data_IF_737434629060
#
_entry.id   IF_737434629060
#
_cell.length_a   1.000
_cell.length_b   1.000
_cell.length_c   1.000
_cell.angle_alpha   90.00
_cell.angle_beta   90.00
_cell.angle_gamma   90.00
#
_symmetry.space_group_name_H-M   'P 1'
#
loop_
_entity.id
_entity.type
_entity.pdbx_description
1 polymer ?
#
# COMPACT_ATOMS: atom_id res chain seq x y z
N UNK A 1 40.96 20.52 -44.82
CA UNK A 1 40.11 19.97 -45.84
C UNK A 1 38.92 19.87 -44.81
N UNK A 2 37.66 20.81 -45.25
CA UNK A 2 36.71 21.36 -44.71
C UNK A 2 36.42 21.04 -43.15
N UNK A 3 35.97 22.55 -42.76
CA UNK A 3 35.05 22.79 -41.99
C UNK A 3 33.83 22.95 -42.62
N UNK A 4 32.37 23.31 -42.47
CA UNK A 4 32.25 24.00 -41.04
C UNK A 4 30.40 23.97 -40.40
N UNK A 5 30.66 24.45 -38.88
CA UNK A 5 29.04 25.23 -38.54
C UNK A 5 27.73 24.42 -38.28
N UNK A 6 27.25 24.66 -37.24
CA UNK A 6 26.94 25.95 -36.76
C UNK A 6 25.28 26.28 -37.04
N UNK A 7 24.59 26.55 -35.82
CA UNK A 7 23.20 27.60 -35.66
C UNK A 7 22.10 27.36 -36.93
N UNK A 8 20.73 27.19 -35.93
CA UNK A 8 19.76 27.68 -35.95
C UNK A 8 18.59 27.60 -35.29
N UNK A 9 17.82 28.46 -34.36
CA UNK A 9 16.20 28.42 -33.78
C UNK A 9 15.55 28.87 -34.97
N UNK A 10 14.58 28.51 -35.27
CA UNK A 10 13.49 28.89 -35.95
C UNK A 10 11.75 29.17 -35.42
N UNK A 11 11.38 30.12 -34.55
CA UNK A 11 9.74 29.87 -33.99
C UNK A 11 9.37 29.40 -35.43
N UNK A 12 7.57 29.70 -35.21
CA UNK A 12 6.28 29.56 -36.00
C UNK A 12 5.15 29.21 -36.76
N UNK A 13 4.71 28.77 -35.73
CA UNK A 13 3.00 29.39 -35.91
C UNK A 13 2.18 28.63 -36.90
N UNK A 14 1.07 28.05 -36.69
CA UNK A 14 -0.22 27.70 -37.17
C UNK A 14 -0.54 27.14 -38.72
N UNK A 15 -1.27 26.52 -38.67
CA UNK A 15 -2.60 26.37 -39.29
C UNK A 15 -3.81 25.65 -38.68
N UNK A 16 -5.19 26.60 -38.60
CA UNK A 16 -6.20 26.20 -38.41
C UNK A 16 -7.23 25.92 -39.61
N UNK A 17 -8.11 25.06 -40.25
CA UNK A 17 -9.48 24.68 -40.72
C UNK A 17 -9.88 24.45 -40.21
N UNK A 18 -11.38 24.33 -39.79
CA UNK A 18 -12.17 25.33 -39.93
C UNK A 18 -13.04 24.27 -41.49
N UNK A 19 -14.17 23.44 -41.00
CA UNK A 19 -15.03 23.90 -41.89
C UNK A 19 -16.15 23.60 -40.74
N UNK A 20 -17.37 24.64 -41.28
CA UNK A 20 -18.63 24.96 -40.70
C UNK A 20 -19.84 25.02 -41.50
N UNK A 21 -21.15 25.21 -41.05
CA UNK A 21 -22.56 24.88 -41.46
C UNK A 21 -22.70 23.46 -42.00
N UNK A 22 -24.15 23.26 -41.13
CA UNK A 22 -25.30 24.16 -40.88
C UNK A 22 -25.76 24.25 -39.69
N UNK A 23 -25.91 25.42 -39.25
CA UNK A 23 -27.63 25.47 -38.19
C UNK A 23 -28.89 25.21 -38.86
N UNK A 24 -29.66 24.43 -37.79
CA UNK A 24 -30.84 24.55 -37.45
C UNK A 24 -31.79 24.21 -36.27
N UNK A 25 -32.31 25.61 -35.56
CA UNK A 25 -32.25 25.41 -34.76
C UNK A 25 -33.94 24.85 -33.99
N UNK A 26 -34.19 24.08 -32.50
CA UNK A 26 -34.88 23.41 -32.21
C UNK A 26 -35.19 23.35 -30.95
N UNK A 27 -35.57 24.35 -30.38
CA UNK A 27 -35.67 24.80 -28.73
C UNK A 27 -37.11 24.07 -28.27
N UNK A 28 -36.85 23.08 -27.02
CA UNK A 28 -37.53 22.34 -27.00
C UNK A 28 -37.26 21.70 -25.54
N UNK A 29 -38.14 22.20 -24.58
CA UNK A 29 -38.21 22.06 -22.90
C UNK A 29 -39.01 20.54 -22.94
N UNK A 30 -38.40 19.46 -22.21
CA UNK A 30 -39.13 18.42 -22.16
C UNK A 30 -39.18 18.53 -20.67
N UNK A 31 -40.23 18.58 -20.38
CA UNK A 31 -41.16 18.48 -18.73
C UNK A 31 -41.32 16.81 -18.20
N UNK A 32 -40.86 16.76 -17.12
CA UNK A 32 -40.97 15.38 -16.30
C UNK A 32 -42.76 15.77 -16.21
N UNK A 33 -43.22 14.35 -16.47
CA UNK A 33 -44.29 13.50 -16.31
C UNK A 33 -44.99 12.47 -16.63
N UNK A 34 -45.67 11.63 -16.58
CA UNK A 34 -45.08 9.94 -15.88
C UNK A 34 -46.40 9.45 -17.04
N UNK A 35 -46.19 8.23 -17.46
CA UNK A 35 -47.48 6.98 -18.55
C UNK A 35 -46.93 5.56 -17.64
N UNK A 36 -48.30 5.73 -17.25
CA UNK A 36 -48.48 4.44 -16.57
C UNK A 36 -48.62 3.71 -18.56
N UNK A 37 -48.07 2.18 -18.60
CA UNK A 37 -48.84 0.91 -18.77
C UNK A 37 -47.40 -0.10 -19.61
N UNK A 38 -47.32 -1.19 -18.47
CA UNK A 38 -47.65 -2.79 -18.24
C UNK A 38 -46.38 -3.04 -19.37
N UNK A 39 -45.37 -3.49 -19.10
CA UNK A 39 -44.94 -4.86 -19.89
C UNK A 39 -43.61 -5.72 -18.51
N UNK A 40 -44.68 -7.01 -18.27
CA UNK A 40 -43.36 -7.33 -16.72
C UNK A 40 -42.55 -7.95 -17.33
N UNK A 41 -41.33 -7.02 -16.19
CA UNK A 41 -39.89 -7.64 -16.86
C UNK A 41 -39.81 -8.73 -15.08
N UNK A 42 -39.56 -9.75 -14.54
CA UNK A 42 -39.34 -10.21 -13.59
C UNK A 42 -37.76 -9.78 -12.58
N UNK A 43 -38.15 -9.09 -12.25
CA UNK A 43 -36.92 -8.54 -11.44
C UNK A 43 -37.11 -9.72 -9.89
N UNK A 44 -36.53 -10.43 -9.37
CA UNK A 44 -36.31 -10.97 -7.48
C UNK A 44 -35.51 -9.50 -7.15
N UNK A 45 -36.84 -8.73 -6.59
CA UNK A 45 -36.09 -7.70 -5.21
C UNK A 45 -36.16 -8.15 -4.19
N UNK A 46 -35.87 -9.18 -3.69
CA UNK A 46 -36.40 -8.81 -1.96
C UNK A 46 -36.01 -7.72 -1.42
N UNK A 47 -36.83 -7.35 -1.15
CA UNK A 47 -37.25 -6.48 0.16
C UNK A 47 -38.09 -7.49 1.17
N UNK A 48 -37.17 -7.11 2.37
CA UNK A 48 -37.35 -6.93 3.69
C UNK A 48 -37.42 -5.96 4.35
N UNK A 49 -38.36 -4.88 4.91
CA UNK A 49 -38.40 -4.17 5.38
C UNK A 49 -39.09 -4.66 6.88
N UNK A 50 -38.28 -4.37 8.03
CA UNK A 50 -39.05 -4.30 9.44
C UNK A 50 -38.85 -3.26 10.01
N UNK A 51 -39.32 -2.43 9.93
CA UNK A 51 -39.80 -1.40 10.90
C UNK A 51 -39.27 -1.60 12.54
N UNK A 52 -38.39 -1.16 13.06
CA UNK A 52 -38.50 -0.81 14.63
C UNK A 52 -37.65 0.39 14.85
N UNK A 53 -38.53 1.10 15.18
CA UNK A 53 -38.13 2.40 15.77
C UNK A 53 -37.83 2.56 17.16
N UNK A 54 -36.66 3.10 17.84
CA UNK A 54 -36.24 3.00 18.58
C UNK A 54 -35.15 3.98 18.97
N UNK A 55 -34.81 4.85 19.85
CA UNK A 55 -34.38 6.45 19.72
C UNK A 55 -32.83 6.79 19.57
N UNK A 56 -32.99 7.50 19.08
CA UNK A 56 -31.46 8.55 18.46
C UNK A 56 -30.52 8.39 19.68
N UNK A 57 -29.62 7.58 20.20
CA UNK A 57 -28.36 7.99 21.08
C UNK A 57 -27.13 8.42 20.39
N UNK A 58 -27.05 9.75 20.15
CA UNK A 58 -25.77 10.15 20.36
C UNK A 58 -24.12 9.20 20.15
N UNK A 59 -23.34 9.36 19.23
CA UNK A 59 -21.88 8.68 19.88
C UNK A 59 -21.59 9.81 20.71
N UNK A 60 -21.73 9.24 22.40
CA UNK A 60 -20.27 9.28 23.14
C UNK A 60 -19.56 9.32 22.85
N UNK A 61 -18.26 9.97 22.45
CA UNK A 61 -16.93 10.44 22.50
C UNK A 61 -16.47 9.31 24.20
N UNK A 62 -15.77 8.16 24.22
CA UNK A 62 -15.15 7.54 25.15
C UNK A 62 -14.28 8.56 24.94
N UNK A 63 -13.67 9.84 26.20
CA UNK A 63 -12.21 10.58 26.03
C UNK A 63 -12.16 9.49 27.19
N UNK A 64 -10.92 8.55 26.80
CA UNK A 64 -10.13 8.00 27.47
C UNK A 64 -8.76 8.95 27.90
N UNK A 65 -9.38 10.13 28.95
CA UNK A 65 -8.21 10.90 29.03
C UNK A 65 -7.25 10.27 30.08
N UNK A 66 -6.13 10.06 29.44
CA UNK A 66 -4.56 9.94 30.29
C UNK A 66 -4.46 11.34 31.24
N UNK A 67 -4.98 11.51 32.52
CA UNK A 67 -4.69 12.29 33.43
C UNK A 67 -5.10 11.56 34.86
N UNK A 68 -4.05 11.35 35.57
CA UNK A 68 -3.58 10.86 36.99
C UNK A 68 -4.44 11.70 37.82
N UNK A 69 -5.41 11.30 38.78
CA UNK A 69 -6.09 12.05 39.66
C UNK A 69 -5.30 13.03 40.67
N UNK A 70 -3.96 12.76 40.25
CA UNK A 70 -3.05 13.44 41.41
C UNK A 70 -2.67 14.68 40.63
N UNK A 71 -2.54 14.73 39.40
CA UNK A 71 -2.42 15.95 38.22
C UNK A 71 -3.22 17.34 38.67
N UNK A 72 -4.74 16.59 38.93
CA UNK A 72 -5.51 17.69 39.31
C UNK A 72 -5.20 18.51 40.63
N UNK A 73 -4.64 17.45 41.36
CA UNK A 73 -4.94 17.95 42.75
C UNK A 73 -3.79 18.90 42.99
N UNK A 74 -2.38 18.87 42.78
CA UNK A 74 -1.62 19.68 42.41
C UNK A 74 -1.21 21.01 41.84
N UNK A 75 -1.89 21.38 40.65
CA UNK A 75 -2.05 22.73 40.55
C UNK A 75 -0.83 22.45 39.24
N UNK A 76 -0.08 21.39 38.96
CA UNK A 76 0.69 21.69 37.89
C UNK A 76 0.17 21.42 36.46
N UNK A 77 0.06 22.95 35.76
CA UNK A 77 -0.26 23.55 34.90
C UNK A 77 1.20 22.95 33.78
N UNK A 78 1.46 21.71 33.05
CA UNK A 78 1.84 21.24 32.14
C UNK A 78 1.72 22.27 30.95
N UNK A 79 2.44 23.01 29.80
CA UNK A 79 1.93 24.02 29.13
C UNK A 79 2.12 23.16 28.42
N UNK A 80 0.93 23.16 26.64
CA UNK A 80 -0.12 22.20 26.59
C UNK A 80 1.12 22.08 25.18
N UNK A 81 2.09 20.79 25.40
CA UNK A 81 2.50 20.37 24.05
C UNK A 81 2.52 19.05 23.56
N UNK A 82 1.97 19.36 22.11
CA UNK A 82 1.24 18.43 21.26
C UNK A 82 -0.09 18.15 21.06
N UNK A 83 -1.07 18.63 20.37
CA UNK A 83 -1.93 18.08 19.73
C UNK A 83 -1.60 17.23 19.23
N UNK A 84 -1.89 15.98 19.38
CA UNK A 84 -1.94 14.37 18.98
C UNK A 84 -2.32 15.10 16.96
N UNK A 85 -0.79 14.03 16.87
CA UNK A 85 -0.83 14.07 15.31
C UNK A 85 -2.13 13.80 14.85
N UNK A 86 -2.76 14.51 13.83
CA UNK A 86 -4.32 14.16 13.56
C UNK A 86 -3.79 13.17 11.99
N UNK A 87 -4.20 12.16 11.74
CA UNK A 87 -4.05 10.96 10.63
C UNK A 87 -4.89 12.29 9.57
N UNK A 88 -4.52 12.64 8.62
CA UNK A 88 -5.36 13.08 8.06
C UNK A 88 -6.25 11.90 6.44
N UNK A 89 -7.49 12.84 6.14
CA UNK A 89 -8.27 11.76 5.65
C UNK A 89 -7.72 11.75 4.25
N UNK A 90 -8.25 10.70 3.27
CA UNK A 90 -8.10 10.78 1.66
C UNK A 90 -9.18 11.83 1.26
N UNK A 91 -9.07 12.94 0.53
CA UNK A 91 -9.91 13.58 -0.19
C UNK A 91 -10.86 12.53 -1.00
N UNK A 92 -12.17 13.00 -1.06
CA UNK A 92 -13.20 12.41 -1.81
C UNK A 92 -13.35 12.72 -3.08
N UNK A 93 -12.91 13.67 -3.72
CA UNK A 93 -12.83 13.78 -5.01
C UNK A 93 -11.59 13.66 -5.47
N UNK A 94 -12.06 13.68 -7.04
CA UNK A 94 -10.43 13.44 -7.89
C UNK A 94 -9.62 14.91 -7.81
N UNK A 95 -10.41 16.14 -8.14
CA UNK A 95 -10.25 17.17 -8.04
C UNK A 95 -9.29 17.68 -6.83
N UNK A 96 -10.26 17.65 -5.39
CA UNK A 96 -9.42 18.17 -4.52
C UNK A 96 -7.91 16.89 -4.12
N UNK A 97 -8.01 15.91 -4.47
CA UNK A 97 -6.70 15.25 -4.34
C UNK A 97 -5.44 15.24 -5.36
N UNK A 98 -5.75 15.96 -6.48
CA UNK A 98 -5.22 16.38 -7.22
C UNK A 98 -4.56 17.54 -7.21
N UNK A 99 -5.49 19.09 -6.48
CA UNK A 99 -5.21 20.45 -6.05
C UNK A 99 -4.34 19.81 -5.16
N UNK A 100 -4.72 19.00 -3.50
CA UNK A 100 -3.69 18.68 -3.10
C UNK A 100 -2.14 17.98 -3.23
N UNK A 101 -2.06 17.23 -4.30
CA UNK A 101 -0.55 16.93 -4.71
C UNK A 101 -0.05 18.01 -5.76
N UNK A 102 -0.69 19.38 -6.07
CA UNK A 102 -0.17 20.16 -6.96
C UNK A 102 0.46 21.70 -5.80
N UNK A 103 -0.76 21.27 -4.66
CA UNK A 103 -0.35 22.28 -3.57
C UNK A 103 1.03 22.72 -3.03
N UNK A 104 1.43 23.64 -3.12
CA UNK A 104 2.78 24.08 -2.26
C UNK A 104 2.68 23.54 -0.94
N UNK A 105 4.17 22.56 -0.77
CA UNK A 105 4.12 22.11 0.68
C UNK A 105 3.75 23.56 2.02
N UNK A 106 2.80 22.97 3.02
CA UNK A 106 2.87 24.15 4.02
C UNK A 106 4.38 23.28 5.15
N UNK A 107 5.13 24.00 4.36
CA UNK A 107 6.34 24.11 5.02
C UNK A 107 6.55 24.35 6.28
N UNK A 108 7.15 24.22 7.38
CA UNK A 108 7.61 24.55 8.88
C UNK A 108 8.89 25.32 8.33
N UNK A 109 9.54 25.65 9.33
CA UNK A 109 10.63 26.21 9.33
C UNK A 109 11.72 25.84 9.05
N UNK A 110 11.91 24.26 9.89
CA UNK A 110 13.20 23.69 9.57
C UNK A 110 12.87 22.39 8.99
N UNK A 111 11.86 21.90 7.80
CA UNK A 111 11.76 21.38 7.12
C UNK A 111 12.54 19.92 6.70
N UNK A 112 12.62 18.75 7.56
CA UNK A 112 13.06 17.64 7.00
C UNK A 112 12.18 16.50 6.66
N UNK A 113 13.12 15.93 5.23
CA UNK A 113 12.73 14.96 4.00
C UNK A 113 13.11 13.29 4.36
N UNK A 114 12.38 12.40 4.15
CA UNK A 114 13.10 11.03 3.97
C UNK A 114 12.26 10.34 2.69
N UNK A 115 13.35 9.72 1.53
CA UNK A 115 12.25 8.80 0.97
C UNK A 115 12.52 7.91 1.33
N UNK A 116 11.83 6.82 1.58
CA UNK A 116 11.93 5.09 2.28
C UNK A 116 10.85 4.45 0.96
N UNK A 117 12.17 3.36 0.69
CA UNK A 117 11.61 2.28 -0.20
C UNK A 117 11.57 1.18 0.41
N UNK A 118 10.19 0.51 0.58
CA UNK A 118 10.10 -1.10 1.08
C UNK A 118 10.56 -1.78 0.15
N UNK A 119 11.53 -3.16 0.67
CA UNK A 119 11.41 -4.00 -0.44
C UNK A 119 11.39 -5.62 -0.06
N UNK A 120 10.95 -6.60 -0.44
CA UNK A 120 11.27 -7.32 0.04
C UNK A 120 10.18 -8.66 -0.40
N UNK A 121 10.31 -9.90 -0.01
CA UNK A 121 9.53 -10.86 -1.22
C UNK A 121 7.86 -10.50 -1.36
N UNK A 122 6.89 -10.99 -2.31
CA UNK A 122 5.56 -10.99 -1.83
C UNK A 122 5.05 -11.54 -0.66
N UNK A 123 4.03 -10.86 0.07
CA UNK A 123 3.46 -11.30 0.74
C UNK A 123 4.22 -11.11 2.58
N UNK A 124 5.65 -10.85 2.62
CA UNK A 124 6.18 -10.40 3.32
C UNK A 124 6.08 -9.29 4.46
N UNK A 125 4.54 -8.70 4.00
CA UNK A 125 3.86 -7.59 4.80
C UNK A 125 3.91 -5.98 4.93
N UNK A 126 4.73 -5.72 3.31
CA UNK A 126 4.91 -4.50 3.19
C UNK A 126 3.55 -3.71 3.36
N UNK A 127 2.81 -3.73 2.41
CA UNK A 127 1.99 -2.88 2.17
C UNK A 127 0.72 -2.65 3.86
N UNK A 128 1.12 -3.75 4.61
CA UNK A 128 0.67 -4.31 5.95
C UNK A 128 1.78 -3.26 6.86
N UNK A 129 2.71 -2.96 6.95
CA UNK A 129 3.37 -1.89 7.23
C UNK A 129 2.79 -0.65 6.71
N UNK A 130 3.59 -0.32 5.75
CA UNK A 130 2.92 0.86 4.78
C UNK A 130 1.44 1.45 5.74
N UNK A 131 0.41 0.49 5.63
CA UNK A 131 -0.86 1.02 6.68
C UNK A 131 -0.93 1.42 7.88
N UNK A 132 0.23 0.50 8.36
CA UNK A 132 0.63 0.72 9.95
C UNK A 132 1.05 2.06 10.18
N UNK A 133 2.23 2.33 9.67
CA UNK A 133 2.92 3.75 9.36
C UNK A 133 1.87 5.20 9.23
N UNK A 134 1.58 4.52 8.22
CA UNK A 134 0.39 6.08 7.66
C UNK A 134 -0.45 6.11 8.58
N UNK A 135 -0.97 5.12 9.30
CA UNK A 135 -2.30 5.03 10.49
C UNK A 135 -3.05 4.97 9.53
N UNK A 136 -3.77 4.62 8.77
CA UNK A 136 -4.79 4.27 7.59
C UNK A 136 -4.65 3.24 6.44
N UNK A 137 -5.46 2.56 6.19
CA UNK A 137 -5.41 1.38 5.16
C UNK A 137 -5.44 2.10 4.18
N UNK A 138 -4.50 2.44 3.09
CA UNK A 138 -4.52 2.89 1.60
C UNK A 138 -4.17 1.91 1.14
N UNK A 139 -3.26 1.16 1.29
CA UNK A 139 -3.07 -0.11 0.58
C UNK A 139 -3.44 -1.19 0.18
N UNK A 140 -3.69 -1.89 -0.28
CA UNK A 140 -4.27 -3.41 -0.28
C UNK A 140 -3.67 -4.37 -0.09
N UNK A 141 -4.16 -5.73 0.91
CA UNK A 141 -3.58 -6.37 1.74
C UNK A 141 -4.54 -7.74 1.45
N UNK A 142 -3.68 -8.90 0.87
CA UNK A 142 -3.94 -9.90 0.62
C UNK A 142 -2.78 -11.04 0.94
N UNK A 143 -3.18 -12.06 1.48
CA UNK A 143 -2.63 -13.24 1.87
C UNK A 143 -2.34 -14.00 0.16
N UNK A 144 -3.13 -13.38 -0.79
CA UNK A 144 -2.65 -13.88 -2.41
C UNK A 144 -1.53 -13.00 -2.87
N UNK A 145 -0.50 -13.40 -3.81
CA UNK A 145 0.48 -12.66 -4.22
C UNK A 145 0.28 -11.78 -5.14
N UNK A 146 0.97 -10.74 -5.47
CA UNK A 146 0.24 -10.12 -6.31
C UNK A 146 -0.63 -8.94 -6.03
N UNK A 147 -0.96 -8.52 -4.92
CA UNK A 147 -1.54 -7.64 -4.32
C UNK A 147 -1.25 -6.42 -4.86
N UNK A 148 -0.12 -5.90 -4.64
CA UNK A 148 0.03 -4.64 -5.05
C UNK A 148 0.88 -4.85 -6.76
N UNK A 149 0.31 -4.01 -7.40
CA UNK A 149 0.17 -4.22 -9.38
C UNK A 149 1.55 -2.79 -9.30
N UNK A 150 0.97 -1.83 -9.00
CA UNK A 150 2.21 -0.84 -9.23
C UNK A 150 2.67 0.13 -7.74
N UNK A 151 3.83 0.42 -8.21
CA UNK A 151 4.47 1.38 -7.14
C UNK A 151 3.08 2.57 -6.68
N UNK A 152 3.10 2.55 -4.99
CA UNK A 152 1.99 3.60 -4.71
C UNK A 152 3.15 4.37 -3.48
N UNK A 153 2.45 5.46 -3.50
CA UNK A 153 3.05 6.71 -2.63
C UNK A 153 2.36 6.55 -1.35
N UNK A 154 3.25 6.75 -0.14
CA UNK A 154 1.77 7.30 1.09
C UNK A 154 3.29 8.33 1.83
N UNK A 155 2.52 8.97 2.19
CA UNK A 155 2.92 10.46 3.39
C UNK A 155 2.80 10.31 4.44
N UNK A 156 3.76 10.37 5.11
CA UNK A 156 3.18 10.51 6.73
C UNK A 156 4.14 11.94 7.55
N UNK A 157 3.76 13.08 8.08
CA UNK A 157 4.33 14.05 8.43
C UNK A 157 4.04 13.98 10.19
N UNK A 158 4.85 14.13 10.79
CA UNK A 158 4.79 14.36 12.23
C UNK A 158 6.39 15.50 12.87
N UNK A 159 5.57 16.69 12.89
CA UNK A 159 6.23 17.75 13.26
C UNK A 159 7.23 18.46 12.04
N UNK A 160 8.44 18.45 12.24
CA UNK A 160 9.30 19.04 11.05
C UNK A 160 9.25 18.08 9.93
N UNK A 161 9.24 17.13 10.08
CA UNK A 161 9.67 15.62 9.31
C UNK A 161 8.77 14.93 8.44
N UNK A 162 9.11 14.97 7.31
CA UNK A 162 8.16 14.48 6.04
C UNK A 162 8.97 13.10 6.06
N UNK A 163 8.12 12.04 6.16
CA UNK A 163 8.61 10.88 5.33
C UNK A 163 7.61 10.27 4.82
N UNK A 164 8.70 9.56 2.90
CA UNK A 164 7.25 9.37 1.96
C UNK A 164 8.06 7.80 2.02
N UNK A 165 7.17 6.89 1.58
CA UNK A 165 7.17 5.75 1.76
C UNK A 165 6.52 5.30 0.04
N UNK A 166 7.77 4.58 -0.17
CA UNK A 166 7.14 3.66 -1.78
C UNK A 166 7.36 2.59 -1.83
N UNK A 167 5.83 2.03 -1.35
CA UNK A 167 5.59 0.92 -1.61
C UNK A 167 5.38 0.02 -2.65
N UNK A 168 6.87 -0.61 -2.88
CA UNK A 168 7.04 -1.39 -4.03
C UNK A 168 6.10 -2.75 -4.48
N UNK A 169 6.28 -3.29 -5.49
CA UNK A 169 5.27 -4.74 -5.54
C UNK A 169 6.71 -5.70 -4.46
N UNK A 170 6.10 -6.58 -4.59
CA UNK A 170 7.12 -7.59 -4.11
C UNK A 170 8.26 -7.94 -5.17
N UNK A 171 9.69 -8.31 -4.45
CA UNK A 171 10.32 -8.40 -6.00
C UNK A 171 10.45 -10.06 -5.83
N UNK A 172 9.84 -10.41 -7.57
CA UNK A 172 9.76 -11.33 -7.98
C UNK A 172 10.81 -11.98 -9.17
N UNK A 173 10.84 -13.12 -9.30
CA UNK A 173 12.12 -13.66 -10.48
C UNK A 173 11.56 -13.76 -11.74
N UNK A 174 12.05 -12.94 -12.58
CA UNK A 174 12.21 -13.04 -14.09
C UNK A 174 10.75 -14.79 -14.52
N UNK A 175 11.06 -15.65 -14.19
CA UNK A 175 10.96 -16.67 -14.45
C UNK A 175 9.27 -17.29 -13.69
N UNK A 176 9.40 -16.52 -12.42
CA UNK A 176 7.53 -16.56 -11.95
C UNK A 176 6.58 -15.56 -12.30
N UNK A 177 7.51 -14.40 -12.97
CA UNK A 177 6.65 -13.36 -13.75
C UNK A 177 5.94 -13.63 -14.89
N UNK A 178 6.90 -14.88 -15.76
CA UNK A 178 6.30 -15.05 -16.72
C UNK A 178 5.58 -16.44 -16.87
N UNK A 179 6.02 -17.01 -15.28
CA UNK A 179 4.43 -17.97 -15.26
C UNK A 179 3.44 -17.93 -14.82
N UNK A 180 3.26 -16.62 -14.25
CA UNK A 180 1.98 -16.19 -13.93
C UNK A 180 1.31 -15.23 -14.67
N UNK A 181 1.53 -14.54 -15.57
CA UNK A 181 1.38 -13.46 -16.69
C UNK A 181 1.44 -12.78 -16.18
N UNK A 182 2.08 -11.94 -15.04
CA UNK A 182 1.74 -10.81 -14.50
C UNK A 182 2.84 -9.74 -15.32
N UNK A 183 2.32 -7.96 -15.23
CA UNK A 183 2.84 -6.74 -15.73
C UNK A 183 4.39 -6.75 -15.84
N UNK A 184 5.07 -6.61 -17.03
CA UNK A 184 6.38 -5.92 -16.63
C UNK A 184 6.94 -5.04 -15.84
N UNK A 185 5.86 -3.66 -15.88
CA UNK A 185 6.26 -2.97 -14.83
C UNK A 185 6.95 -3.62 -13.48
N UNK A 186 6.28 -4.72 -12.58
CA UNK A 186 6.53 -5.41 -11.48
C UNK A 186 8.19 -5.68 -11.29
N UNK A 187 9.01 -5.97 -12.43
CA UNK A 187 10.38 -5.89 -12.30
C UNK A 187 11.28 -4.86 -12.42
N UNK A 188 10.43 -3.44 -13.07
CA UNK A 188 10.83 -2.56 -13.24
C UNK A 188 11.15 -1.46 -11.74
N UNK A 189 9.67 -1.44 -11.19
CA UNK A 189 9.50 -0.60 -10.27
C UNK A 189 9.95 -0.66 -8.96
N UNK A 190 10.79 -1.48 -8.72
CA UNK A 190 11.26 -1.69 -7.48
C UNK A 190 12.83 -0.92 -8.06
N UNK A 191 13.47 -0.82 -9.40
CA UNK A 191 14.94 -0.56 -9.64
C UNK A 191 14.66 1.03 -9.27
N UNK A 192 13.40 1.50 -10.24
CA UNK A 192 13.02 2.78 -10.59
C UNK A 192 12.74 3.61 -8.79
N UNK A 193 12.15 3.18 -8.08
CA UNK A 193 12.00 3.72 -6.79
C UNK A 193 13.58 3.63 -6.00
N UNK A 194 14.33 3.11 -6.18
CA UNK A 194 15.52 2.33 -5.63
C UNK A 194 16.63 4.05 -6.20
N UNK A 195 16.29 4.72 -7.31
CA UNK A 195 17.27 5.62 -7.86
C UNK A 195 16.81 7.32 -6.91
N UNK A 196 16.05 6.87 -6.40
CA UNK A 196 15.35 8.28 -5.10
C UNK A 196 15.24 8.12 -4.05
N UNK A 197 15.84 6.87 -3.70
CA UNK A 197 15.43 6.25 -2.41
C UNK A 197 16.55 7.23 -1.01
N UNK A 198 16.55 7.41 -0.35
CA UNK A 198 17.54 8.02 0.83
C UNK A 198 17.80 6.48 1.54
N UNK A 199 16.69 6.00 1.81
CA UNK A 199 16.62 4.75 2.76
C UNK A 199 16.02 3.85 2.11
N UNK A 200 16.81 2.48 2.37
CA UNK A 200 15.55 1.35 2.00
C UNK A 200 15.59 0.33 3.25
N UNK A 201 14.13 0.04 3.74
CA UNK A 201 13.49 -1.02 4.45
C UNK A 201 13.95 -2.28 3.87
N UNK A 202 14.17 -2.85 3.70
CA UNK A 202 14.19 -4.38 3.62
C UNK A 202 13.30 -5.51 5.04
N UNK A 203 11.96 -5.99 4.23
CA UNK A 203 11.14 -6.64 4.93
C UNK A 203 11.17 -8.15 4.66
N UNK A 204 11.63 -8.98 5.56
CA UNK A 204 11.57 -10.56 5.64
C UNK A 204 10.36 -10.76 6.73
N UNK A 205 10.11 -11.96 6.15
CA UNK A 205 8.86 -12.46 6.68
C UNK A 205 9.53 -13.86 7.40
N UNK A 206 9.70 -13.95 9.14
CA UNK A 206 9.86 -14.68 9.59
C UNK A 206 9.41 -16.11 10.31
N UNK A 207 8.35 -15.92 9.32
CA UNK A 207 7.24 -17.04 9.58
C UNK A 207 7.37 -18.12 8.37
N UNK A 208 8.16 -17.63 7.10
CA UNK A 208 8.19 -18.18 6.25
C UNK A 208 9.55 -19.30 6.27
N UNK A 209 9.08 -20.46 6.83
CA UNK A 209 10.58 -21.38 6.99
C UNK A 209 11.34 -21.67 5.31
N UNK A 210 10.74 -21.48 4.61
CA UNK A 210 11.65 -21.64 3.19
C UNK A 210 12.13 -20.34 2.96
N UNK A 211 11.89 -19.36 3.33
CA UNK A 211 12.74 -17.94 2.67
C UNK A 211 13.39 -17.43 3.79
N UNK A 212 13.10 -17.32 5.22
CA UNK A 212 13.28 -16.46 6.05
C UNK A 212 14.80 -16.82 6.30
N UNK A 213 15.45 -17.67 5.42
CA UNK A 213 17.12 -18.28 5.99
C UNK A 213 18.17 -17.27 4.98
N UNK A 214 17.32 -16.86 4.04
CA UNK A 214 18.57 -15.92 2.77
C UNK A 214 17.51 -14.87 2.56
N UNK A 215 18.24 -13.81 2.11
CA UNK A 215 17.92 -12.64 1.28
C UNK A 215 17.51 -13.59 0.20
N UNK A 216 16.60 -13.09 -0.82
CA UNK A 216 16.83 -13.14 -2.39
C UNK A 216 17.57 -12.60 -3.36
N UNK A 217 17.66 -13.61 -4.14
CA UNK A 217 18.94 -12.98 -5.13
C UNK A 217 18.34 -11.80 -5.76
N UNK A 218 17.71 -11.48 -6.54
CA UNK A 218 17.20 -10.23 -6.90
C UNK A 218 17.29 -9.26 -5.68
N UNK A 219 16.70 -9.09 -4.35
CA UNK A 219 17.26 -8.28 -3.31
C UNK A 219 18.65 -7.91 -3.03
N UNK A 220 18.99 -8.92 -3.30
CA UNK A 220 20.58 -8.78 -2.74
C UNK A 220 21.63 -7.99 -4.15
N UNK A 221 21.14 -8.35 -5.38
CA UNK A 221 21.51 -7.77 -6.57
C UNK A 221 21.15 -6.11 -6.57
N UNK A 222 19.61 -5.58 -6.14
CA UNK A 222 19.42 -4.55 -5.80
C UNK A 222 20.04 -3.64 -4.91
N UNK A 223 20.09 -4.35 -3.87
CA UNK A 223 21.22 -3.94 -2.68
C UNK A 223 22.66 -3.54 -3.05
N UNK A 224 23.17 -4.37 -3.65
CA UNK A 224 24.72 -4.67 -4.17
C UNK A 224 24.50 -3.33 -5.46
N UNK A 225 23.85 -3.16 -6.01
CA UNK A 225 23.32 -2.05 -7.05
C UNK A 225 23.67 -0.60 -6.72
N UNK A 226 22.94 -0.65 -5.27
CA UNK A 226 22.61 1.07 -4.48
C UNK A 226 23.28 0.85 -3.15
N UNK A 227 24.57 0.32 -3.15
CA UNK A 227 25.08 0.16 -2.07
C UNK A 227 25.69 1.54 -1.03
N UNK A 228 25.75 2.56 -1.48
CA UNK A 228 25.64 3.64 -1.28
C UNK A 228 24.32 4.44 -0.70
N UNK A 229 23.22 3.83 -0.99
CA UNK A 229 21.68 4.26 -0.16
C UNK A 229 22.09 3.05 0.96
N UNK A 230 22.18 3.77 2.41
CA UNK A 230 21.33 2.88 3.82
C UNK A 230 20.25 2.24 3.27
N UNK A 231 20.68 0.95 3.89
CA UNK A 231 19.23 0.06 4.20
C UNK A 231 19.41 -0.08 6.02
N UNK A 232 17.89 -0.85 6.17
CA UNK A 232 17.71 -1.21 7.28
C UNK A 232 17.13 -2.77 7.48
N UNK A 233 17.53 -3.52 8.10
CA UNK A 233 16.61 -4.96 7.88
C UNK A 233 15.23 -4.62 8.84
N UNK A 234 14.20 -5.28 8.82
CA UNK A 234 12.97 -5.84 9.41
C UNK A 234 12.43 -7.00 9.16
N UNK A 235 12.52 -7.74 10.15
CA UNK A 235 11.72 -9.02 10.22
C UNK A 235 10.75 -8.91 11.34
N UNK A 236 9.62 -9.11 9.83
CA UNK A 236 8.71 -9.15 10.24
C UNK A 236 7.51 -10.25 10.62
N UNK A 237 6.33 -10.17 11.65
CA UNK A 237 5.79 -11.58 11.29
C UNK A 237 6.04 -12.39 12.53
N UNK A 238 6.54 -11.67 13.99
CA UNK A 238 7.82 -12.32 14.52
C UNK A 238 6.27 -13.23 15.87
N UNK A 239 4.97 -12.49 15.82
CA UNK A 239 3.95 -12.94 16.34
C UNK A 239 3.85 -14.61 15.89
N UNK A 240 3.88 -14.77 14.55
CA UNK A 240 3.91 -16.07 13.96
C UNK A 240 4.65 -17.34 14.79
N UNK A 241 5.75 -16.54 15.53
CA UNK A 241 6.66 -17.59 16.28
C UNK A 241 6.64 -18.15 17.06
N UNK A 242 6.46 -19.25 17.04
CA UNK A 242 6.51 -20.35 18.58
C UNK A 242 8.06 -20.23 19.40
N UNK A 243 9.00 -20.21 18.95
CA UNK A 243 10.49 -20.01 19.29
C UNK A 243 11.40 -18.78 18.99
N UNK A 244 10.84 -17.54 19.69
CA UNK A 244 11.98 -16.23 19.82
C UNK A 244 13.88 -16.68 19.70
N UNK A 245 14.03 -17.44 20.12
CA UNK A 245 15.38 -17.90 19.89
C UNK A 245 15.83 -17.57 18.79
N UNK A 246 15.41 -18.29 17.65
CA UNK A 246 15.15 -18.17 16.28
C UNK A 246 15.60 -16.83 15.65
N UNK A 247 15.22 -15.73 16.18
CA UNK A 247 15.65 -14.53 15.55
C UNK A 247 16.81 -14.36 15.96
N UNK A 248 17.33 -14.40 16.48
CA UNK A 248 19.39 -14.26 16.28
C UNK A 248 20.04 -15.18 15.44
N UNK A 249 19.36 -16.08 15.47
CA UNK A 249 20.16 -16.91 14.45
C UNK A 249 19.47 -16.33 12.90
N UNK A 250 18.54 -15.76 12.80
CA UNK A 250 18.12 -15.03 11.78
C UNK A 250 18.93 -14.09 11.01
N UNK A 251 18.81 -13.26 12.48
CA UNK A 251 19.72 -11.44 12.22
C UNK A 251 21.11 -12.05 11.74
N UNK A 252 21.85 -13.12 12.46
CA UNK A 252 23.09 -13.25 11.98
C UNK A 252 23.36 -13.32 10.51
N UNK A 253 22.26 -14.78 10.58
CA UNK A 253 22.67 -14.95 8.96
C UNK A 253 22.33 -14.25 7.90
N UNK A 254 21.27 -13.34 8.10
CA UNK A 254 20.57 -11.97 7.54
C UNK A 254 21.88 -11.01 7.21
N UNK A 255 22.46 -10.57 8.01
CA UNK A 255 23.33 -9.25 8.26
C UNK A 255 24.83 -10.01 7.79
N UNK A 256 25.00 -11.26 8.05
CA UNK A 256 26.70 -12.27 7.86
C UNK A 256 27.07 -11.59 9.07
N UNK A 257 26.36 -11.65 10.11
CA UNK A 257 26.90 -11.14 11.43
C UNK A 257 27.45 -9.71 11.43
N UNK A 258 27.29 -9.17 10.78
CA UNK A 258 27.53 -7.27 10.61
C UNK A 258 26.38 -6.19 10.92
N UNK A 259 26.43 -5.63 12.01
CA UNK A 259 25.31 -4.42 11.75
C UNK A 259 25.85 -3.07 11.97
N UNK A 260 26.07 -1.96 11.21
CA UNK A 260 26.44 -0.60 11.39
C UNK A 260 27.71 -0.57 11.51
N UNK A 261 28.49 -1.84 10.78
CA UNK A 261 29.95 -1.95 11.01
C UNK A 261 30.38 -2.88 11.79
N UNK A 262 29.92 -3.19 12.92
CA UNK A 262 29.81 -3.79 14.11
C UNK A 262 29.76 -5.25 13.50
N UNK A 263 30.80 -6.35 13.82
CA UNK A 263 30.53 -7.58 14.19
C UNK A 263 29.38 -7.88 15.47
N UNK A 264 28.60 -8.48 15.96
CA UNK A 264 27.87 -9.44 16.62
C UNK A 264 28.83 -10.16 17.36
N UNK A 265 29.43 -9.93 18.55
CA UNK A 265 29.74 -10.57 19.84
C UNK A 265 28.67 -11.31 20.16
N UNK A 266 29.14 -13.50 19.73
CA UNK A 266 28.21 -14.33 19.94
C UNK A 266 28.61 -15.01 21.18
N UNK A 267 28.03 -15.44 22.25
CA UNK A 267 28.04 -16.29 23.33
C UNK A 267 28.56 -17.64 22.57
N UNK A 268 29.55 -18.39 23.48
CA UNK A 268 30.63 -19.71 22.68
C UNK A 268 29.14 -20.62 22.19
N UNK A 269 28.15 -20.70 22.64
CA UNK A 269 26.94 -21.92 22.22
C UNK A 269 26.95 -22.13 20.65
N UNK A 270 26.66 -20.49 19.84
CA UNK A 270 26.10 -20.43 18.44
C UNK A 270 27.24 -20.96 17.64
N UNK A 271 28.45 -20.41 17.67
CA UNK A 271 29.40 -21.34 17.15
C UNK A 271 29.73 -22.66 16.17
N UNK A 272 29.14 -23.42 17.51
CA UNK A 272 28.86 -24.33 16.88
C UNK A 272 28.14 -24.78 15.83
N UNK A 273 26.83 -24.40 15.99
CA UNK A 273 25.79 -24.03 14.74
C UNK A 273 25.99 -23.55 13.33
N UNK A 274 26.89 -22.50 13.58
CA UNK A 274 27.44 -21.85 12.20
C UNK A 274 28.46 -22.84 11.15
N UNK A 275 29.06 -23.70 12.39
CA UNK A 275 29.83 -24.31 11.15
C UNK A 275 29.11 -25.70 10.80
N UNK A 276 28.11 -25.95 11.63
CA UNK A 276 27.29 -27.65 11.19
C UNK A 276 26.61 -27.31 9.93
N UNK A 277 26.12 -25.40 10.13
CA UNK A 277 24.80 -25.36 9.01
C UNK A 277 25.61 -24.81 7.92
N UNK A 278 26.65 -24.21 7.63
CA UNK A 278 28.27 -23.69 6.17
C UNK A 278 28.48 -25.59 6.35
N UNK A 279 28.88 -26.39 6.90
CA UNK A 279 29.25 -27.63 6.70
C UNK A 279 28.16 -28.27 5.82
N UNK A 280 26.81 -28.28 6.54
CA UNK A 280 25.66 -29.19 5.89
C UNK A 280 25.25 -28.83 4.43
N UNK A 281 25.51 -27.79 4.29
CA UNK A 281 25.61 -26.88 2.78
C UNK A 281 26.15 -27.41 1.89
N UNK A 282 27.56 -27.30 1.83
CA UNK A 282 28.76 -27.41 1.17
C UNK A 282 28.67 -29.52 0.92
N UNK A 283 28.42 -30.00 1.91
CA UNK A 283 27.90 -31.33 1.96
C UNK A 283 26.62 -32.22 1.40
N UNK A 284 25.88 -30.97 0.34
CA UNK A 284 24.61 -31.14 -0.27
C UNK A 284 24.76 -30.42 -1.79
N UNK A 285 25.49 -30.26 -2.29
CA UNK A 285 26.12 -30.25 -3.93
C UNK A 285 26.91 -31.15 -4.50
N UNK A 286 26.12 -31.79 -5.33
CA UNK A 286 26.48 -33.09 -6.17
C UNK A 286 27.78 -31.81 -7.22
N UNK A 287 28.67 -31.95 -7.60
CA UNK A 287 29.66 -31.35 -8.38
C UNK A 287 30.58 -30.66 -8.02
N UNK A 288 31.91 -30.92 -7.92
CA UNK A 288 33.07 -30.45 -7.72
C UNK A 288 33.42 -29.34 -8.82
N UNK A 289 33.14 -28.89 -9.93
CA UNK A 289 33.45 -28.91 -11.01
C UNK A 289 32.69 -27.03 -11.76
N UNK A 290 32.36 -26.77 -11.14
CA UNK A 290 31.38 -25.70 -11.57
C UNK A 290 31.84 -24.50 -10.32
N UNK A 291 32.89 -23.76 -10.40
CA UNK A 291 33.45 -22.52 -9.45
C UNK A 291 32.35 -21.72 -9.41
N UNK A 292 31.18 -21.36 -9.76
CA UNK A 292 30.78 -19.96 -9.55
C UNK A 292 30.86 -19.19 -8.22
N UNK A 293 30.80 -17.81 -8.15
CA UNK A 293 31.33 -16.79 -7.06
C UNK A 293 30.18 -17.46 -5.82
N UNK A 294 30.50 -17.57 -4.12
CA UNK A 294 30.02 -18.25 -3.31
C UNK A 294 28.20 -17.20 -3.40
N UNK A 295 27.29 -17.84 -3.77
CA UNK A 295 25.73 -16.79 -3.85
C UNK A 295 26.12 -16.77 -2.48
N UNK A 296 26.01 -14.84 -1.51
CA UNK A 296 25.88 -14.53 -0.55
C UNK A 296 24.32 -14.63 -0.30
N UNK A 297 24.44 -15.24 0.94
CA UNK A 297 23.14 -15.49 2.12
C UNK A 297 22.51 -14.00 2.26
N UNK A 298 23.01 -13.28 2.72
CA UNK A 298 22.72 -11.91 3.67
C UNK A 298 23.41 -10.85 3.26
N UNK A 299 23.41 -9.70 3.57
CA UNK A 299 23.79 -8.36 3.40
C UNK A 299 24.53 -7.88 4.22
N UNK A 300 25.52 -7.65 5.03
CA UNK A 300 26.80 -6.94 6.37
C UNK A 300 26.36 -5.62 5.90
N UNK A 301 25.68 -4.70 5.02
CA UNK A 301 25.75 -3.42 5.06
C UNK A 301 24.77 -2.90 6.00
N UNK A 302 23.08 -3.73 7.17
CA UNK A 302 22.38 -3.08 7.20
C UNK A 302 22.64 -2.29 8.26
N UNK A 303 22.39 -1.41 8.74
CA UNK A 303 22.71 -0.27 9.71
C UNK A 303 21.98 -0.42 10.67
N UNK A 304 20.89 -1.15 10.88
CA UNK A 304 19.83 -1.35 11.94
C UNK A 304 18.93 -2.68 11.87
N UNK A 305 18.65 -3.00 12.43
CA UNK A 305 17.22 -4.86 12.55
C UNK A 305 16.57 -4.16 13.57
N UNK A 306 15.26 -4.18 13.32
CA UNK A 306 13.90 -3.74 13.67
C UNK A 306 13.03 -5.11 13.65
N UNK A 307 12.40 -6.23 14.87
CA UNK A 307 12.01 -7.02 14.70
C UNK A 307 10.65 -6.68 15.19
N UNK A 308 9.61 -6.90 14.23
CA UNK A 308 8.48 -6.17 14.33
C UNK A 308 6.92 -7.25 14.30
N UNK A 309 5.70 -7.01 14.40
CA UNK A 309 4.53 -7.28 13.60
C UNK A 309 3.89 -6.59 13.02
N UNK A 310 3.81 -6.76 11.75
CA UNK A 310 3.13 -5.02 11.37
C UNK A 310 1.48 -5.30 11.20
N UNK A 311 0.37 -7.09 12.13
CA UNK A 311 -0.29 -6.88 12.29
C UNK A 311 -0.85 -6.74 13.24
N UNK A 312 0.08 -7.02 14.50
CA UNK A 312 -0.60 -6.55 15.78
C UNK A 312 0.04 -5.28 16.07
N UNK A 313 0.74 -4.50 15.58
CA UNK A 313 1.66 -3.53 15.61
C UNK A 313 2.57 -3.31 16.97
N UNK A 314 2.94 -4.67 16.87
CA UNK A 314 3.94 -4.70 18.20
C UNK A 314 5.62 -3.76 16.99
N UNK A 315 6.00 -2.85 18.35
CA UNK A 315 7.24 -2.22 17.69
C UNK A 315 6.83 -1.73 16.14
N UNK A 316 5.65 -1.38 15.55
CA UNK A 316 5.75 -0.60 14.08
C UNK A 316 6.31 1.22 14.79
N UNK A 317 6.14 1.56 15.94
CA UNK A 317 6.09 2.66 16.44
C UNK A 317 7.53 3.18 16.82
N UNK A 318 8.47 2.35 16.84
CA UNK A 318 9.76 2.53 16.92
C UNK A 318 10.76 2.33 15.40
N UNK A 319 9.94 1.64 14.79
CA UNK A 319 10.31 1.86 13.51
C UNK A 319 10.29 3.41 12.81
N UNK A 320 8.45 3.89 13.19
CA UNK A 320 8.47 5.14 12.75
C UNK A 320 9.01 6.08 13.31
N UNK A 321 9.70 6.19 14.46
CA UNK A 321 10.48 6.96 15.37
C UNK A 321 11.52 7.17 14.53
N UNK A 322 12.16 5.44 14.48
CA UNK A 322 13.64 5.94 13.89
C UNK A 322 13.57 6.44 12.10
N UNK A 323 12.76 5.94 11.65
CA UNK A 323 12.27 7.26 10.33
C UNK A 323 12.17 8.44 10.59
N UNK A 324 11.37 8.98 11.08
CA UNK A 324 11.24 10.70 11.25
C UNK A 324 12.62 11.01 12.22
N UNK A 325 13.58 10.17 12.55
CA UNK A 325 14.87 10.60 13.48
C UNK A 325 15.70 10.38 12.48
N UNK A 326 15.30 10.16 11.03
CA UNK A 326 16.95 9.76 9.65
C UNK A 326 16.22 10.71 8.57
N UNK A 327 15.23 11.71 8.97
CA UNK A 327 14.91 12.80 8.05
C UNK A 327 16.00 13.77 7.86
N UNK A 328 16.74 13.79 7.09
CA UNK A 328 17.19 15.03 6.90
C UNK A 328 17.17 16.36 6.36
N UNK A 329 17.62 17.67 6.59
CA UNK A 329 17.36 19.09 6.37
C UNK A 329 16.87 18.62 4.86
N UNK A 330 15.76 19.30 4.35
CA UNK A 330 15.37 19.58 2.67
C UNK A 330 13.88 19.76 2.75
N UNK A 331 13.54 20.86 1.89
CA UNK A 331 11.85 20.68 1.51
C UNK A 331 11.31 20.01 1.68
N UNK A 332 9.87 19.91 1.93
CA UNK A 332 8.98 18.96 2.19
C UNK A 332 8.59 18.68 0.49
N UNK A 333 7.95 17.46 -0.10
CA UNK A 333 7.72 17.65 -1.14
C UNK A 333 6.24 17.33 -1.24
N UNK A 334 5.60 17.20 0.18
CA UNK A 334 3.49 17.03 -0.27
C UNK A 334 3.03 17.76 0.97
N UNK A 335 2.03 18.62 0.67
CA UNK A 335 1.02 18.99 1.33
C UNK A 335 1.03 18.00 2.76
N UNK A 336 0.90 18.30 4.11
CA UNK A 336 0.92 17.81 5.27
C UNK A 336 -0.71 16.83 5.27
N UNK A 337 -1.57 17.20 4.79
CA UNK A 337 -2.31 16.88 4.37
C UNK A 337 -2.59 15.24 3.52
N UNK A 338 -1.36 15.48 2.76
CA UNK A 338 -1.54 14.16 1.40
C UNK A 338 -0.88 13.00 2.44
N UNK A 339 -1.85 12.00 2.28
CA UNK A 339 -1.61 10.50 2.44
C UNK A 339 -1.06 9.90 1.53
N UNK A 340 -1.44 10.00 0.41
CA UNK A 340 -1.31 8.95 -1.15
C UNK A 340 -0.93 9.53 -2.51
N UNK A 341 -0.41 9.21 -2.77
CA UNK A 341 -0.67 9.89 -4.58
C UNK A 341 -1.61 9.23 -5.11
N UNK A 342 -2.13 8.34 -4.50
CA UNK A 342 -3.65 7.32 -5.23
C UNK A 342 -4.85 8.12 -5.43
N UNK A 343 -5.92 8.09 -6.50
CA UNK A 343 -6.89 8.85 -6.33
C UNK A 343 -7.94 7.73 -5.73
N UNK A 344 -9.11 8.39 -5.29
CA UNK A 344 -10.10 7.90 -3.92
C UNK A 344 -10.87 6.92 -4.67
N UNK A 345 -11.15 6.79 -5.96
CA UNK A 345 -11.76 5.94 -6.90
C UNK A 345 -10.84 4.84 -7.29
N UNK A 346 -9.52 5.06 -7.06
CA UNK A 346 -8.35 4.02 -7.36
C UNK A 346 -8.27 3.54 -6.52
N UNK A 347 -8.34 3.86 -5.02
CA UNK A 347 -8.42 3.31 -3.56
C UNK A 347 -9.02 2.30 -3.47
N UNK A 348 -10.72 2.55 -3.63
CA UNK A 348 -11.73 2.24 -3.99
C UNK A 348 -11.25 0.56 -4.73
N UNK A 349 -11.07 1.20 -5.73
CA UNK A 349 -11.43 -0.12 -6.96
C UNK A 349 -10.07 -1.47 -6.12
N UNK A 350 -8.81 -0.42 -5.32
CA UNK A 350 -7.96 -1.58 -5.02
C UNK A 350 -8.51 -2.28 -3.59
N UNK A 351 -9.34 -1.83 -2.68
CA UNK A 351 -10.07 -2.08 -2.01
C UNK A 351 -11.17 -3.36 -2.12
N UNK A 352 -11.83 -2.87 -2.99
CA UNK A 352 -12.50 -4.22 -3.60
C UNK A 352 -11.56 -5.72 -4.59
N UNK A 353 -10.88 -5.02 -5.16
CA UNK A 353 -9.95 -6.23 -5.92
C UNK A 353 -8.72 -6.60 -4.31
N UNK A 354 -8.61 -6.35 -3.00
CA UNK A 354 -8.57 -6.87 -2.56
C UNK A 354 -9.53 -7.88 -1.34
N UNK A 355 -10.27 -7.65 -1.39
CA UNK A 355 -11.82 -8.57 -0.78
C UNK A 355 -11.77 -9.30 -1.71
N UNK A 356 -11.92 -9.46 -3.33
CA UNK A 356 -12.55 -9.86 -4.37
C UNK A 356 -11.27 -11.51 -3.90
N UNK A 357 -9.97 -10.79 -3.95
CA UNK A 357 -8.53 -11.59 -3.56
C UNK A 357 -8.88 -12.78 -2.58
N UNK A 358 -9.58 -12.07 -0.98
CA UNK A 358 -10.02 -12.75 0.21
C UNK A 358 -10.76 -14.39 -0.07
N UNK A 359 -12.10 -13.58 -0.45
CA UNK A 359 -13.24 -14.77 -0.92
C UNK A 359 -13.65 -15.55 -2.43
N UNK A 360 -12.91 -14.89 -3.38
CA UNK A 360 -12.75 -15.75 -4.36
C UNK A 360 -11.81 -17.12 -4.57
N UNK A 361 -11.88 -17.82 -4.91
CA UNK A 361 -10.90 -18.66 -5.20
C UNK A 361 -10.19 -18.73 -6.43
N UNK A 362 -9.28 -19.26 -6.96
CA UNK A 362 -8.26 -19.47 -7.90
C UNK A 362 -8.03 -18.18 -8.80
N UNK A 363 -8.34 -18.14 -10.32
CA UNK A 363 -8.19 -17.21 -11.08
C UNK A 363 -8.89 -16.09 -11.19
N UNK A 364 -10.47 -16.55 -10.55
CA UNK A 364 -11.27 -15.49 -10.90
C UNK A 364 -11.65 -14.28 -10.66
N UNK A 365 -10.58 -13.48 -9.15
CA UNK A 365 -10.43 -12.39 -9.21
C UNK A 365 -9.79 -11.30 -10.04
N UNK A 366 -8.55 -12.26 -10.35
CA UNK A 366 -7.53 -11.34 -11.65
C UNK A 366 -8.91 -11.05 -13.01
N UNK A 367 -10.11 -12.04 -12.76
CA UNK A 367 -10.40 -11.81 -14.20
C UNK A 367 -11.31 -10.51 -14.29
N UNK A 368 -11.61 -9.83 -12.89
CA UNK A 368 -12.90 -9.28 -12.85
C UNK A 368 -12.57 -7.82 -13.26
N UNK A 369 -12.81 -6.66 -14.43
CA UNK A 369 -12.97 -5.54 -14.55
C UNK A 369 -13.47 -4.64 -13.71
N UNK A 370 -13.47 -3.47 -13.32
CA UNK A 370 -13.82 -2.62 -12.54
C UNK A 370 -14.41 -1.37 -12.78
N UNK A 371 -15.56 -1.00 -13.13
CA UNK A 371 -16.01 0.18 -13.43
C UNK A 371 -16.95 1.35 -12.58
N UNK A 372 -16.32 2.37 -11.89
CA UNK A 372 -17.28 3.40 -11.40
C UNK A 372 -18.39 4.12 -12.57
N UNK A 373 -19.62 3.79 -12.08
CA UNK A 373 -20.60 4.48 -12.54
C UNK A 373 -21.09 5.37 -11.77
N UNK A 374 -21.24 5.48 -10.56
CA UNK A 374 -21.54 7.01 -9.94
C UNK A 374 -20.67 7.16 -8.83
N UNK A 375 -20.07 8.26 -8.52
CA UNK A 375 -19.33 8.53 -7.59
C UNK A 375 -19.20 9.79 -7.23
N UNK A 376 -20.73 9.88 -5.84
CA UNK A 376 -21.42 11.60 -5.80
C UNK A 376 -21.31 11.38 -4.21
N UNK A 377 -21.41 13.43 -3.84
CA UNK A 377 -21.54 13.06 -2.54
C UNK A 377 -23.17 13.21 -2.30
N UNK A 378 -23.85 12.31 -1.49
CA UNK A 378 -25.23 12.82 -1.14
C UNK A 378 -25.78 13.93 -0.19
N UNK A 379 -26.97 13.83 -0.24
CA UNK A 379 -27.74 14.71 0.51
C UNK A 379 -27.38 15.08 1.85
N UNK A 380 -26.85 14.20 3.05
CA UNK A 380 -26.53 14.01 3.74
C UNK A 380 -24.48 13.88 4.32
N UNK A 381 -24.41 13.93 3.00
CA UNK A 381 -22.39 14.28 2.78
C UNK A 381 -21.85 12.82 3.16
N UNK A 382 -22.82 11.94 3.00
CA UNK A 382 -22.29 10.31 2.64
C UNK A 382 -21.96 10.44 1.73
N UNK A 383 -20.95 9.68 1.42
CA UNK A 383 -20.27 9.49 -0.06
C UNK A 383 -21.07 8.04 -0.82
N UNK A 384 -21.79 8.29 -1.95
CA UNK A 384 -22.20 7.37 -2.80
C UNK A 384 -21.58 6.97 -3.65
N UNK A 385 -21.50 5.26 -3.89
CA UNK A 385 -20.42 4.86 -4.53
C UNK A 385 -21.44 3.67 -5.30
N UNK A 386 -21.49 3.35 -6.96
CA UNK A 386 -21.67 2.58 -7.55
C UNK A 386 -20.58 2.08 -8.10
N UNK A 387 -19.93 0.80 -7.91
CA UNK A 387 -19.47 0.04 -8.70
C UNK A 387 -19.75 -1.13 -9.36
N UNK A 388 -19.69 -1.28 -10.83
CA UNK A 388 -19.76 -2.60 -11.79
C UNK A 388 -18.66 -2.96 -11.84
N UNK A 389 -19.07 -4.73 -11.81
CA UNK A 389 -18.01 -5.63 -11.88
C UNK A 389 -17.98 -6.15 -12.55
N UNK A 390 -17.58 -6.59 -13.84
CA UNK A 390 -17.78 -6.92 -15.30
C UNK A 390 -16.48 -8.35 -15.17
N UNK A 391 -17.87 -9.38 -15.75
CA UNK A 391 -16.59 -10.57 -15.82
C UNK A 391 -16.78 -11.36 -16.98
N UNK A 392 -15.91 -12.03 -17.50
CA UNK A 392 -16.18 -12.80 -18.92
C UNK A 392 -16.81 -13.96 -18.70
N UNK A 393 -17.05 -14.46 -17.66
CA UNK A 393 -17.41 -15.97 -18.00
C UNK A 393 -18.90 -16.03 -16.49
N UNK A 394 -20.13 -16.88 -17.10
CA UNK A 394 -21.16 -16.97 -15.95
C UNK A 394 -20.90 -17.58 -14.92
N UNK A 395 -19.43 -18.53 -15.09
CA UNK A 395 -19.53 -19.26 -13.71
C UNK A 395 -18.49 -18.32 -12.82
N UNK A 396 -17.80 -17.28 -13.18
CA UNK A 396 -17.41 -16.61 -12.06
C UNK A 396 -18.46 -15.16 -12.06
N UNK A 397 -19.39 -15.02 -12.80
CA UNK A 397 -20.31 -14.32 -11.97
C UNK A 397 -21.23 -14.67 -10.82
N UNK A 398 -21.32 -16.22 -11.55
CA UNK A 398 -22.16 -17.15 -9.98
C UNK A 398 -21.04 -17.11 -8.92
N UNK A 399 -20.02 -17.15 -9.01
CA UNK A 399 -19.24 -17.24 -7.47
C UNK A 399 -19.38 -16.07 -7.26
N UNK A 400 -18.61 -14.94 -7.63
CA UNK A 400 -18.70 -13.69 -7.32
C UNK A 400 -20.17 -13.36 -6.72
N UNK A 401 -21.40 -13.37 -6.98
CA UNK A 401 -22.48 -13.11 -6.01
C UNK A 401 -22.47 -14.25 -4.70
N UNK A 402 -22.06 -15.61 -5.32
CA UNK A 402 -22.63 -16.34 -4.06
C UNK A 402 -23.92 -16.84 -4.41
N UNK A 403 -24.07 -17.67 -3.59
CA UNK A 403 -25.93 -18.19 -2.83
C UNK A 403 -26.68 -17.24 -2.29
N UNK A 404 -27.72 -17.05 -3.09
CA UNK A 404 -29.04 -16.40 -2.92
C UNK A 404 -28.15 -14.54 -2.37
N UNK A 405 -27.10 -13.93 -3.43
CA UNK A 405 -26.26 -12.91 -2.80
C UNK A 405 -24.99 -12.26 -1.81
N UNK A 406 -25.32 -13.84 -0.79
CA UNK A 406 -24.75 -13.50 0.18
C UNK A 406 -22.98 -12.89 0.34
N UNK A 407 -22.34 -13.32 -1.14
CA UNK A 407 -20.73 -13.77 -1.15
C UNK A 407 -20.74 -11.95 -1.52
N UNK A 408 -21.64 -11.71 -2.43
CA UNK A 408 -21.54 -9.97 -3.23
C UNK A 408 -22.14 -9.16 -2.01
N UNK A 409 -22.61 -9.52 -1.30
CA UNK A 409 -23.44 -8.70 -0.14
C UNK A 409 -22.07 -8.36 1.20
N UNK A 410 -21.41 -9.25 1.72
CA UNK A 410 -20.21 -9.53 2.64
C UNK A 410 -19.16 -8.88 1.66
N UNK A 411 -18.77 -9.13 0.61
CA UNK A 411 -17.83 -8.03 0.00
C UNK A 411 -18.20 -6.89 0.00
N UNK A 412 -19.34 -6.05 -0.22
CA UNK A 412 -19.56 -5.05 -0.21
C UNK A 412 -19.67 -3.95 0.69
N UNK A 413 -19.88 -4.95 2.10
CA UNK A 413 -20.02 -4.50 3.97
C UNK A 413 -18.61 -3.90 3.91
N UNK A 414 -17.91 -5.33 3.82
CA UNK A 414 -15.78 -5.15 4.34
C UNK A 414 -15.61 -4.02 3.21
N UNK A 415 -15.84 -3.79 2.05
CA UNK A 415 -15.41 -2.94 1.52
C UNK A 415 -15.70 -1.28 2.07
N UNK A 416 -17.08 -1.37 2.01
CA UNK A 416 -17.93 -0.19 2.66
C UNK A 416 -17.35 0.31 4.24
N UNK A 417 -16.97 -0.59 4.99
CA UNK A 417 -16.38 -0.19 6.17
C UNK A 417 -15.03 0.16 6.20
N UNK A 418 -13.94 -0.29 5.40
CA UNK A 418 -12.62 -0.11 5.51
C UNK A 418 -12.65 1.43 4.54
N UNK A 419 -13.87 1.82 3.33
CA UNK A 419 -13.66 2.77 2.62
C UNK A 419 -14.25 3.94 3.61
N UNK A 420 -15.43 3.48 4.57
CA UNK A 420 -15.03 4.54 6.02
C UNK A 420 -14.18 5.02 6.60
N UNK A 421 -13.33 3.93 7.14
CA UNK A 421 -12.08 4.58 7.81
C UNK A 421 -10.70 5.29 7.09
N UNK A 422 -10.78 4.86 5.62
CA UNK A 422 -9.90 5.71 5.20
C UNK A 422 -10.52 7.34 4.58
N UNK A 423 -12.16 7.42 4.00
CA UNK A 423 -12.23 9.17 3.98
C UNK A 423 -12.85 9.86 5.01
N UNK A 424 -13.17 9.26 5.91
CA UNK A 424 -13.62 9.66 7.36
C UNK A 424 -15.48 10.15 7.17
N UNK A 425 -15.78 9.67 6.29
CA UNK A 425 -17.29 10.21 5.99
C UNK A 425 -18.10 8.40 5.78
N UNK A 426 -19.47 8.78 5.88
CA UNK A 426 -20.56 7.80 6.00
C UNK A 426 -20.12 7.21 4.29
N UNK A 427 -20.34 5.53 4.25
CA UNK A 427 -20.22 5.37 2.50
C UNK A 427 -21.30 4.36 2.23
N UNK A 428 -22.22 4.73 1.25
CA UNK A 428 -22.90 3.59 0.55
C UNK A 428 -22.48 3.10 -0.38
N UNK A 429 -21.73 1.76 -0.38
CA UNK A 429 -21.17 1.36 -1.55
C UNK A 429 -22.42 0.33 -2.03
N UNK A 430 -22.50 0.10 -3.57
CA UNK A 430 -23.24 -0.86 -4.12
C UNK A 430 -22.08 -1.31 -5.30
N UNK A 431 -22.38 -2.84 -5.49
CA UNK A 431 -22.13 -3.62 -6.11
C UNK A 431 -22.99 -4.50 -6.96
N UNK A 432 -22.86 -3.54 -8.50
CA UNK A 432 -23.21 -4.49 -9.22
C UNK A 432 -22.53 -5.47 -10.16
N UNK A 433 -22.79 -6.73 -10.50
CA UNK A 433 -22.12 -7.76 -11.32
C UNK A 433 -22.66 -7.86 -12.88
N UNK A 434 -21.98 -7.66 -13.80
CA UNK A 434 -22.45 -7.78 -15.47
C UNK A 434 -21.95 -8.73 -16.00
N UNK A 435 -22.11 -9.65 -17.02
CA UNK A 435 -21.20 -10.08 -17.73
C UNK A 435 -20.56 -9.15 -18.94
N UNK A 436 -19.47 -9.28 -19.20
CA UNK A 436 -18.64 -8.75 -20.79
C UNK A 436 -19.51 -9.05 -21.67
N UNK A 437 -20.29 -8.94 -22.56
CA UNK A 437 -20.61 -8.88 -23.76
C UNK A 437 -19.51 -9.10 -25.21
#
# INVERSE_FOLDING_TARGET
MAAPSRCSAVLFRTVLRFWRLGQDAGRERVALRPLLLGSQWRCLSCVVGTALSGPRLAPASRRYGQGSALDRFLGLSRPDSSLPSRVPAVPLNRDDQDLLLVHSPDMPENPRVLRVVLLGAPNAGKSTLSNQLLGRKVFPVSKKVHTTRCQALGVFTENEAQVILLDTPGLISPTKQKRHHLESSLLEDPWKSMESADLVVVLVDVSDKWTRNQLSPQLLQCLTKFSQVPSILVMNKVDCLKQKSVLLDLSVVLTEGIVNGKKFEMGQDLRSYQDTYYLSRVSKSPDPESVGKPQRTGWPHFQEIFMLSSLSQEDVHILKQYLLSKAQPGPWEFHSEVLTSQMPEEICANIIREKLLEHLPQEVPYSVQQQTVVWEKGPSGELLILQKLLVSKESHMKLLIGLKGHMIAQIAEEVGRDLMNIFLCDVQLRLSVKLLK
#
